data_IF_453408887808
#
_entry.id   IF_453408887808
#
_cell.length_a   1.000
_cell.length_b   1.000
_cell.length_c   1.000
_cell.angle_alpha   90.00
_cell.angle_beta   90.00
_cell.angle_gamma   90.00
#
_symmetry.space_group_name_H-M   'P 1'
#
loop_
_entity.id
_entity.type
_entity.pdbx_description
1 polymer ?
#
# COMPACT_ATOMS: atom_id res chain seq x y z
N UNK A 1 -6.00 -2.98 16.04
CA UNK A 1 -6.58 -3.56 14.87
C UNK A 1 -6.38 -2.19 14.07
N UNK A 2 -5.66 -1.97 12.83
CA UNK A 2 -5.64 -1.03 11.69
C UNK A 2 -5.54 -1.68 10.31
N UNK A 3 -5.72 -2.80 10.56
CA UNK A 3 -6.38 -3.57 9.30
C UNK A 3 -7.38 -4.73 9.38
N UNK A 4 -8.27 -4.19 8.50
CA UNK A 4 -9.09 -5.54 8.76
C UNK A 4 -9.31 -6.62 7.88
N UNK A 5 -9.28 -7.61 7.89
CA UNK A 5 -9.58 -8.69 7.15
C UNK A 5 -10.95 -9.83 6.91
N UNK A 6 -11.24 -10.03 6.26
CA UNK A 6 -12.52 -9.97 6.26
C UNK A 6 -12.50 -11.59 4.96
N UNK A 7 -13.14 -12.72 5.11
CA UNK A 7 -13.31 -13.58 4.26
C UNK A 7 -14.81 -13.82 3.88
N UNK A 8 -15.34 -13.52 2.57
CA UNK A 8 -16.35 -13.87 1.88
C UNK A 8 -16.70 -14.68 0.69
N UNK A 9 -16.56 -16.00 1.15
CA UNK A 9 -16.44 -17.23 0.20
C UNK A 9 -15.05 -17.16 -0.19
N UNK A 10 -14.67 -16.94 -1.57
CA UNK A 10 -13.38 -17.29 -2.11
C UNK A 10 -12.54 -15.79 -2.04
N UNK A 11 -12.94 -15.35 -1.70
CA UNK A 11 -12.07 -13.41 -1.44
C UNK A 11 -12.07 -13.27 0.12
N UNK A 12 -10.68 -12.57 -0.25
CA UNK A 12 -10.36 -11.89 1.37
C UNK A 12 -10.05 -10.32 0.63
N UNK A 13 -10.51 -9.66 2.12
CA UNK A 13 -10.70 -8.04 1.61
C UNK A 13 -9.71 -7.51 2.91
N UNK A 14 -9.08 -6.71 2.61
CA UNK A 14 -8.39 -6.18 3.55
C UNK A 14 -8.81 -4.69 3.45
N UNK A 15 -8.89 -4.05 4.89
CA UNK A 15 -9.58 -2.80 4.79
C UNK A 15 -8.53 -2.16 5.81
N UNK A 16 -8.18 -0.46 5.15
CA UNK A 16 -7.04 -0.20 6.23
C UNK A 16 -7.90 0.90 7.17
N UNK A 17 -7.11 0.63 8.31
CA UNK A 17 -8.70 1.05 8.82
C UNK A 17 -8.47 2.16 9.80
N UNK A 18 -7.59 3.43 9.20
CA UNK A 18 -7.35 4.26 9.50
C UNK A 18 -7.64 5.44 8.43
N UNK A 19 -9.03 6.41 8.82
CA UNK A 19 -9.53 7.06 7.81
C UNK A 19 -9.01 8.70 8.75
N UNK A 20 -8.64 9.03 10.27
CA UNK A 20 -8.32 10.11 10.89
C UNK A 20 -7.08 10.04 10.30
N UNK A 21 -6.01 9.76 9.41
CA UNK A 21 -4.78 9.19 8.90
C UNK A 21 -4.61 9.33 7.76
N UNK A 22 -6.13 9.58 7.51
CA UNK A 22 -6.33 9.25 5.36
C UNK A 22 -5.27 8.26 5.22
N UNK A 23 -5.81 7.01 6.32
CA UNK A 23 -5.40 5.78 5.78
C UNK A 23 -3.87 5.64 5.44
N UNK A 24 -3.05 6.36 5.97
CA UNK A 24 -1.86 5.96 5.94
C UNK A 24 -1.35 4.97 7.02
N UNK A 25 0.23 4.28 7.02
CA UNK A 25 0.35 3.24 7.06
C UNK A 25 1.43 3.31 7.63
N UNK A 26 1.47 3.09 9.12
CA UNK A 26 2.34 3.28 10.43
C UNK A 26 3.08 1.93 10.49
N UNK A 27 3.54 1.71 11.34
CA UNK A 27 4.63 -0.04 11.87
C UNK A 27 3.84 -0.32 12.38
N UNK A 28 2.43 -0.38 12.75
CA UNK A 28 1.35 -1.17 13.27
C UNK A 28 0.45 -1.59 11.88
N UNK A 29 0.28 -0.90 11.10
CA UNK A 29 -0.44 -1.34 9.39
C UNK A 29 0.54 -2.12 9.38
N UNK A 30 2.09 -1.86 8.65
CA UNK A 30 2.68 -2.24 7.97
C UNK A 30 3.11 -4.25 8.41
N UNK A 31 2.66 -4.23 10.03
CA UNK A 31 3.00 -5.34 10.33
C UNK A 31 1.83 -5.97 10.13
N UNK A 32 0.53 -5.74 10.72
CA UNK A 32 -1.25 -6.18 10.69
C UNK A 32 -1.10 -6.75 9.05
N UNK A 33 -0.61 -5.83 8.08
CA UNK A 33 -0.84 -5.61 6.98
C UNK A 33 -0.02 -7.33 6.33
N UNK A 34 1.30 -6.95 6.47
CA UNK A 34 2.13 -8.21 6.48
C UNK A 34 1.34 -9.58 7.04
N UNK A 35 1.41 -9.58 8.35
CA UNK A 35 0.88 -10.54 8.55
C UNK A 35 -0.68 -11.33 8.09
N UNK A 36 -1.99 -10.47 7.95
CA UNK A 36 -2.50 -10.62 7.30
C UNK A 36 -2.48 -11.34 5.34
N UNK A 37 -1.37 -10.53 4.76
CA UNK A 37 -1.27 -11.03 3.91
C UNK A 37 -0.42 -12.64 3.23
N UNK A 38 0.19 -12.72 4.57
CA UNK A 38 0.99 -13.87 4.91
C UNK A 38 -0.61 -15.24 4.70
N UNK A 39 -1.48 -15.01 5.83
CA UNK A 39 -2.10 -15.68 6.31
C UNK A 39 -3.46 -15.91 4.93
N UNK A 40 -3.38 -14.85 4.09
CA UNK A 40 -3.99 -14.92 3.17
C UNK A 40 -3.32 -15.85 1.77
N UNK A 41 -2.24 -15.59 1.98
CA UNK A 41 -1.25 -16.47 0.57
C UNK A 41 -1.51 -17.70 1.03
N UNK A 42 -1.73 -18.36 2.13
CA UNK A 42 -1.35 -19.54 2.62
C UNK A 42 -2.52 -20.30 3.10
N UNK A 43 -4.01 -19.78 3.07
CA UNK A 43 -5.17 -20.55 2.94
C UNK A 43 -5.43 -20.81 1.49
N UNK A 44 -6.09 -22.18 1.67
CA UNK A 44 -6.41 -22.54 0.36
C UNK A 44 -7.89 -22.67 -0.24
N UNK A 45 -8.75 -22.01 0.89
CA UNK A 45 -10.10 -21.73 0.47
C UNK A 45 -10.17 -20.37 -0.36
N UNK A 46 -9.30 -19.26 -0.09
CA UNK A 46 -9.28 -18.31 -0.48
C UNK A 46 -8.68 -17.80 -1.53
N UNK A 47 -9.33 -17.03 -2.87
CA UNK A 47 -8.43 -17.46 -4.00
C UNK A 47 -8.06 -16.14 -4.57
N UNK A 48 -8.86 -14.93 -4.33
CA UNK A 48 -8.20 -13.72 -4.55
C UNK A 48 -8.63 -12.60 -3.45
N UNK A 49 -7.53 -11.65 -3.26
CA UNK A 49 -7.30 -10.46 -2.30
C UNK A 49 -8.17 -8.55 -2.79
N UNK A 50 -8.50 -8.04 -2.35
CA UNK A 50 -8.83 -6.83 -2.52
C UNK A 50 -8.23 -6.39 -1.24
N UNK A 51 -7.53 -5.07 -1.61
CA UNK A 51 -7.39 -4.00 -0.66
C UNK A 51 -7.84 -2.50 -1.30
N UNK A 52 -8.39 -2.10 -0.18
CA UNK A 52 -9.14 -0.65 -0.07
C UNK A 52 -8.45 -0.52 1.22
N UNK A 53 -9.22 1.40 1.15
CA UNK A 53 -8.87 2.03 2.41
C UNK A 53 -10.84 2.46 2.80
N UNK A 54 -10.77 2.33 4.53
CA UNK A 54 -11.88 2.78 4.95
C UNK A 54 -12.16 4.40 4.74
N UNK A 55 -13.56 4.54 4.55
CA UNK A 55 -14.28 6.23 4.08
C UNK A 55 -14.25 6.27 2.84
N UNK A 56 -14.50 7.27 2.30
CA UNK A 56 -14.15 7.79 0.96
C UNK A 56 -13.36 8.86 0.56
N UNK A 57 -12.24 9.16 1.55
CA UNK A 57 -11.38 10.34 1.43
C UNK A 57 -10.24 9.61 0.74
N UNK A 58 -9.78 8.76 1.06
CA UNK A 58 -8.68 7.80 1.10
C UNK A 58 -8.73 6.55 0.84
N UNK A 59 -7.73 5.94 -0.12
CA UNK A 59 -7.35 4.49 -0.54
C UNK A 59 -6.06 3.87 0.64
N UNK A 60 -4.76 5.08 0.73
CA UNK A 60 -4.11 4.85 1.24
C UNK A 60 -3.36 6.29 1.37
N UNK A 61 -2.79 7.06 2.17
CA UNK A 61 -1.90 8.67 2.08
C UNK A 61 -0.51 8.13 1.85
N UNK A 62 0.40 6.48 2.01
CA UNK A 62 1.40 6.35 2.24
C UNK A 62 2.04 6.59 3.75
N UNK A 63 2.99 6.45 3.55
CA UNK A 63 3.89 6.17 5.16
C UNK A 63 3.58 7.17 6.35
N UNK A 64 2.96 6.68 7.18
CA UNK A 64 2.80 7.69 8.20
C UNK A 64 4.40 8.28 8.16
N UNK A 65 4.18 9.44 8.02
CA UNK A 65 6.22 10.38 8.29
C UNK A 65 6.26 10.61 9.41
N UNK A 66 5.32 10.65 10.88
CA UNK A 66 5.59 10.88 12.26
C UNK A 66 6.11 10.06 12.25
N UNK A 67 5.65 8.51 12.64
CA UNK A 67 6.01 7.04 12.70
C UNK A 67 7.18 6.85 12.34
N UNK A 68 7.05 6.67 10.63
CA UNK A 68 8.09 6.73 10.08
C UNK A 68 9.78 7.05 10.45
N UNK A 69 9.28 8.38 10.97
CA UNK A 69 10.52 9.41 10.90
C UNK A 69 11.26 8.77 12.47
N UNK A 70 10.43 8.25 13.33
CA UNK A 70 10.88 8.25 14.94
C UNK A 70 11.27 6.82 14.68
N UNK A 71 10.74 5.87 13.75
CA UNK A 71 11.26 4.47 13.44
C UNK A 71 12.90 4.37 12.83
N UNK A 72 13.03 5.45 11.79
CA UNK A 72 14.23 5.76 11.21
C UNK A 72 15.28 6.35 11.90
N UNK A 73 14.98 7.14 13.37
CA UNK A 73 15.96 7.28 14.22
C UNK A 73 16.67 6.61 14.61
N UNK A 74 15.59 5.49 15.47
CA UNK A 74 15.80 4.42 16.11
C UNK A 74 16.53 3.43 15.69
N UNK A 75 16.65 2.91 14.72
CA UNK A 75 16.99 1.93 13.51
C UNK A 75 18.44 2.85 12.77
N UNK A 76 19.31 1.45 12.51
CA UNK A 76 20.12 1.76 11.37
C UNK A 76 19.66 1.22 9.82
N UNK A 77 18.93 2.43 9.12
CA UNK A 77 18.31 2.12 8.04
C UNK A 77 18.99 0.63 7.08
N UNK A 78 19.17 -0.26 7.29
CA UNK A 78 19.29 -1.43 6.62
C UNK A 78 17.86 -2.19 5.76
N UNK A 79 18.33 -2.91 5.04
CA UNK A 79 16.80 -3.30 4.18
C UNK A 79 16.10 -4.15 5.33
N UNK A 80 16.99 -4.85 5.96
CA UNK A 80 16.47 -6.02 6.88
C UNK A 80 15.67 -5.19 8.12
N UNK A 81 15.90 -3.72 8.75
CA UNK A 81 15.06 -2.92 9.66
C UNK A 81 13.98 -3.02 9.47
N UNK A 82 13.29 -3.14 8.03
CA UNK A 82 11.66 -3.13 7.59
C UNK A 82 10.90 -4.35 7.21
N UNK A 83 10.01 -4.31 8.12
CA UNK A 83 8.99 -6.45 7.38
C UNK A 83 9.32 -6.00 6.50
N UNK A 84 9.33 -7.77 5.64
CA UNK A 84 8.33 -7.69 4.54
C UNK A 84 7.04 -7.16 4.37
N UNK A 85 7.24 -6.54 2.99
CA UNK A 85 5.53 -6.53 2.55
C UNK A 85 4.96 -6.35 1.11
N UNK A 86 4.51 -6.52 0.28
CA UNK A 86 3.60 -6.44 -0.85
C UNK A 86 4.11 -5.96 -1.60
N UNK A 87 4.73 -4.51 -1.18
CA UNK A 87 5.52 -3.65 -2.09
C UNK A 87 7.02 -4.09 -2.16
N UNK A 88 7.61 -4.81 -1.58
CA UNK A 88 8.92 -5.56 -0.95
C UNK A 88 9.11 -6.52 -0.01
N UNK A 89 9.45 -7.45 -0.76
CA UNK A 89 10.01 -8.86 -0.22
C UNK A 89 8.52 -10.03 -0.06
N UNK A 90 7.40 -9.54 0.35
CA UNK A 90 6.91 -10.93 0.42
C UNK A 90 5.97 -11.11 -0.90
N UNK A 91 6.07 -12.43 -0.72
CA UNK A 91 5.29 -12.78 -2.50
C UNK A 91 4.54 -13.82 -2.14
N UNK A 92 2.94 -12.42 -2.62
CA UNK A 92 1.74 -13.16 -3.25
C UNK A 92 1.48 -13.54 -4.57
N UNK A 93 1.08 -14.83 -4.39
CA UNK A 93 1.20 -15.75 -5.76
C UNK A 93 -0.61 -15.66 -6.33
N UNK A 94 -1.33 -14.98 -5.18
CA UNK A 94 -2.70 -14.74 -5.53
C UNK A 94 -3.46 -13.98 -6.15
N UNK A 95 -3.99 -13.43 -7.14
CA UNK A 95 -4.31 -12.44 -7.84
C UNK A 95 -4.97 -11.32 -6.83
N UNK A 96 -4.44 -10.00 -6.76
CA UNK A 96 -4.49 -9.01 -6.18
C UNK A 96 -5.50 -7.86 -6.35
N UNK A 97 -6.46 -7.33 -6.57
CA UNK A 97 -7.08 -6.03 -6.70
C UNK A 97 -7.21 -4.64 -5.65
N UNK A 98 -6.02 -3.85 -6.27
CA UNK A 98 -6.61 -2.37 -6.01
C UNK A 98 -7.68 -1.40 -5.80
N UNK A 99 -8.85 -1.74 -4.50
CA UNK A 99 -10.05 -1.12 -4.94
C UNK A 99 -9.64 0.33 -4.46
N UNK A 100 -9.72 1.55 -5.57
CA UNK A 100 -8.95 2.68 -4.99
C UNK A 100 -10.22 3.45 -4.77
N UNK A 101 -10.81 3.80 -3.14
CA UNK A 101 -11.85 4.73 -3.19
C UNK A 101 -11.64 5.92 -2.80
N UNK A 102 -10.41 6.77 -3.26
CA UNK A 102 -9.84 8.18 -3.05
C UNK A 102 -8.65 8.54 -3.09
N UNK A 103 -7.84 9.07 -2.59
CA UNK A 103 -6.18 9.30 -2.66
C UNK A 103 -5.36 8.24 -2.32
N UNK A 104 -4.54 8.08 -3.33
CA UNK A 104 -3.41 7.10 -3.24
C UNK A 104 -2.00 7.41 -3.75
N UNK A 105 -1.61 8.12 -2.52
CA UNK A 105 -0.26 8.71 -2.42
C UNK A 105 1.28 8.45 -1.74
N UNK A 106 2.17 8.64 -2.51
CA UNK A 106 3.89 8.21 -1.88
C UNK A 106 3.17 6.40 -1.85
N UNK A 107 3.81 6.01 -0.61
CA UNK A 107 3.49 4.46 -0.33
C UNK A 107 2.05 3.93 -0.66
N UNK A 108 0.83 4.79 -0.58
CA UNK A 108 0.05 4.43 -1.02
C UNK A 108 -0.33 4.04 -2.48
N UNK A 109 0.40 4.92 -3.47
CA UNK A 109 0.39 4.51 -5.06
C UNK A 109 1.16 3.41 -5.06
N UNK A 110 2.17 3.28 -4.48
CA UNK A 110 3.33 1.99 -4.49
C UNK A 110 2.33 0.73 -4.33
N UNK A 111 1.39 0.98 -2.92
CA UNK A 111 1.08 -0.44 -2.68
C UNK A 111 -0.49 -1.04 -3.46
N UNK A 112 -1.00 0.44 -4.27
CA UNK A 112 -1.76 0.00 -5.13
C UNK A 112 -1.33 -0.42 -6.87
N UNK A 113 -0.13 -0.07 -7.11
CA UNK A 113 1.08 -0.46 -8.28
C UNK A 113 1.29 -1.92 -8.01
N UNK A 114 1.50 -2.26 -6.99
CA UNK A 114 1.99 -4.07 -6.09
C UNK A 114 1.21 -5.21 -6.68
N UNK A 115 -0.50 -3.92 -6.62
CA UNK A 115 -1.42 -5.34 -6.89
C UNK A 115 -1.44 -5.16 -8.07
N UNK A 116 -2.13 -6.42 -9.04
CA UNK A 116 -2.32 -7.05 -10.58
C UNK A 116 -3.40 -6.21 -11.36
N UNK A 117 -4.56 -5.62 -10.19
CA UNK A 117 -5.38 -4.73 -11.03
C UNK A 117 -5.92 -3.87 -10.20
N UNK A 118 -6.19 -2.79 -10.80
CA UNK A 118 -6.46 -1.71 -9.85
C UNK A 118 -7.81 -1.01 -10.59
N UNK A 119 -8.98 -0.53 -9.68
CA UNK A 119 -9.75 -0.16 -9.80
C UNK A 119 -10.38 1.54 -8.79
N UNK A 120 -10.79 2.16 -9.66
CA UNK A 120 -10.45 3.48 -8.69
C UNK A 120 -11.80 3.80 -8.89
N UNK A 121 -12.09 4.74 -8.12
CA UNK A 121 -13.51 5.55 -8.10
C UNK A 121 -13.11 6.93 -8.79
N UNK A 122 -14.25 7.90 -9.60
CA UNK A 122 -13.83 8.80 -10.42
C UNK A 122 -13.06 9.75 -9.70
N UNK A 123 -13.60 10.14 -8.01
CA UNK A 123 -12.75 11.06 -7.26
C UNK A 123 -11.18 10.62 -6.79
N UNK A 124 -10.74 9.45 -7.66
CA UNK A 124 -9.56 8.95 -6.81
C UNK A 124 -8.37 10.21 -7.28
N UNK A 125 -7.24 10.27 -6.63
CA UNK A 125 -5.94 10.96 -6.73
C UNK A 125 -5.21 10.33 -6.42
N UNK A 126 -4.15 10.19 -7.67
CA UNK A 126 -2.51 9.52 -7.70
C UNK A 126 -1.40 10.46 -7.46
N UNK A 127 -0.50 10.02 -7.00
CA UNK A 127 0.59 10.94 -6.82
C UNK A 127 2.42 10.26 -5.85
N UNK A 128 3.27 10.45 -6.50
CA UNK A 128 4.52 9.82 -5.43
C UNK A 128 4.93 11.96 -5.22
N UNK A 129 4.42 11.64 -4.31
CA UNK A 129 5.44 13.67 -3.75
C UNK A 129 6.58 13.22 -2.62
N UNK A 130 7.22 12.32 -2.78
CA UNK A 130 8.39 12.27 -2.30
C UNK A 130 9.43 13.41 -1.97
N UNK A 131 9.74 13.67 -3.14
CA UNK A 131 10.58 14.33 -3.73
C UNK A 131 10.03 15.65 -3.10
N UNK A 132 9.10 16.63 -3.26
CA UNK A 132 8.70 17.48 -1.96
C UNK A 132 8.77 17.62 -0.36
N UNK A 133 9.47 16.09 -0.11
CA UNK A 133 9.82 15.70 1.53
C UNK A 133 11.38 15.91 0.88
N UNK A 134 11.95 15.65 0.40
CA UNK A 134 13.26 15.21 -0.41
C UNK A 134 13.62 13.89 0.45
N UNK A 135 12.43 12.99 0.12
CA UNK A 135 12.64 11.41 0.03
C UNK A 135 12.53 11.34 -1.46
N UNK A 136 12.98 9.37 -1.87
CA UNK A 136 12.24 8.95 -2.80
C UNK A 136 11.31 8.09 -2.68
N UNK A 137 10.52 7.70 -3.62
CA UNK A 137 9.50 6.56 -3.53
C UNK A 137 10.32 5.77 -3.29
N UNK A 138 9.79 4.63 -1.94
CA UNK A 138 10.95 3.53 -1.38
C UNK A 138 10.40 2.15 -1.70
N UNK A 139 9.24 2.18 -1.85
CA UNK A 139 8.38 1.03 -1.94
C UNK A 139 7.92 0.37 -3.39
N UNK A 140 9.04 0.69 -4.43
CA UNK A 140 8.83 0.55 -5.84
C UNK A 140 8.12 1.20 -6.62
N UNK A 141 7.75 2.26 -6.26
CA UNK A 141 7.27 3.38 -7.43
C UNK A 141 8.04 3.49 -8.43
N UNK A 142 9.38 4.30 -8.30
CA UNK A 142 10.38 4.42 -9.25
C UNK A 142 10.40 3.11 -10.24
N UNK A 143 9.54 1.75 -9.78
CA UNK A 143 9.86 0.95 -10.80
C UNK A 143 8.59 0.63 -11.28
N UNK A 144 7.51 0.38 -10.76
CA UNK A 144 6.13 -0.01 -10.80
C UNK A 144 5.51 1.36 -11.88
N UNK A 145 5.64 2.54 -10.94
CA UNK A 145 5.05 3.68 -11.77
C UNK A 145 5.22 3.61 -13.43
N UNK A 146 6.05 3.73 -14.02
CA UNK A 146 7.37 3.55 -15.30
C UNK A 146 7.05 2.95 -15.81
N UNK A 147 6.68 1.78 -16.01
CA UNK A 147 5.80 0.15 -16.41
C UNK A 147 4.81 0.22 -16.19
N UNK A 148 3.94 1.16 -15.75
CA UNK A 148 2.36 0.74 -16.07
C UNK A 148 1.48 2.10 -16.82
N UNK A 149 2.34 3.15 -16.79
CA UNK A 149 1.85 4.65 -17.32
C UNK A 149 3.16 4.98 -18.51
N UNK A 150 2.89 5.42 -19.54
CA UNK A 150 3.61 6.59 -20.24
C UNK A 150 4.61 7.19 -19.06
N UNK A 151 6.21 6.92 -19.78
CA UNK A 151 7.06 7.95 -19.15
C UNK A 151 6.57 9.44 -18.18
N UNK A 152 6.06 9.93 -19.97
CA UNK A 152 5.77 11.41 -19.65
C UNK A 152 4.50 11.52 -18.14
N UNK A 153 3.77 10.65 -18.38
CA UNK A 153 2.80 10.88 -17.47
C UNK A 153 3.35 10.76 -15.99
N UNK A 154 4.11 9.35 -16.01
CA UNK A 154 4.91 9.17 -14.68
C UNK A 154 5.67 10.32 -14.18
N UNK A 155 6.20 10.81 -14.99
CA UNK A 155 6.55 12.45 -14.27
C UNK A 155 6.40 13.43 -13.93
N UNK A 156 4.91 13.46 -14.61
CA UNK A 156 3.54 14.48 -13.94
C UNK A 156 3.53 13.93 -12.78
N UNK A 157 3.37 12.66 -12.08
CA UNK A 157 2.68 12.19 -10.86
C UNK A 157 3.72 12.20 -9.64
N UNK A 158 5.40 12.54 -9.81
CA UNK A 158 5.86 12.65 -9.50
C UNK A 158 6.71 14.02 -8.94
#
# INVERSE_FOLDING_TARGET
MVIEYVKEGKLAIFTILRPEARNALNMAAINELRETMTAFQDDPEVLVGIITGTGDKAFCAGADIKDTLSFMKEHRHTPEDFPPTLMRGLNIWKPLIAAINGLALGGGLELALACDIRIAADSARFSLPEVGLGLLPGWGGTQRLTRTVPLAKAMELV
#
